data_IF_632254521295
#
_entry.id   IF_632254521295
#
_cell.length_a   1.000
_cell.length_b   1.000
_cell.length_c   1.000
_cell.angle_alpha   90.00
_cell.angle_beta   90.00
_cell.angle_gamma   90.00
#
_symmetry.space_group_name_H-M   'P 1'
#
loop_
_entity.id
_entity.type
_entity.pdbx_description
1 polymer ?
#
# COMPACT_ATOMS: atom_id res chain seq x y z
N UNK A 1 -32.00 0.01 39.52
CA UNK A 1 -31.96 -0.59 38.14
C UNK A 1 -31.03 -0.34 37.36
N UNK A 2 -29.49 -1.18 37.03
CA UNK A 2 -28.56 -0.63 36.67
C UNK A 2 -28.91 -0.47 35.09
N UNK A 3 -28.41 1.11 35.09
CA UNK A 3 -28.63 1.86 33.17
C UNK A 3 -28.25 0.34 32.39
N UNK A 4 -27.09 -0.33 32.66
CA UNK A 4 -26.74 -1.40 31.40
C UNK A 4 -27.51 -2.56 31.20
N UNK A 5 -28.90 -2.76 31.91
CA UNK A 5 -29.60 -3.95 31.99
C UNK A 5 -30.60 -3.37 30.76
N UNK A 6 -30.93 -2.04 30.78
CA UNK A 6 -32.33 -1.53 29.65
C UNK A 6 -31.81 -1.45 28.55
N UNK A 7 -32.59 -3.09 27.98
CA UNK A 7 -32.89 -3.07 26.63
C UNK A 7 -33.83 -2.58 25.79
N UNK A 8 -33.46 -2.35 24.11
CA UNK A 8 -33.90 -1.12 23.75
C UNK A 8 -33.64 -1.19 22.52
N UNK A 9 -33.97 -0.46 21.14
CA UNK A 9 -33.08 -0.37 19.66
C UNK A 9 -31.84 -0.21 19.87
N UNK A 10 -31.05 -0.52 19.38
CA UNK A 10 -29.77 -0.39 18.85
C UNK A 10 -29.05 -1.33 20.78
N UNK A 11 -29.70 -1.93 21.41
CA UNK A 11 -28.98 -2.71 22.90
C UNK A 11 -29.74 -4.10 22.91
N UNK A 12 -28.82 -4.73 22.32
CA UNK A 12 -29.49 -6.04 22.38
C UNK A 12 -29.54 -6.27 24.03
N UNK A 13 -29.76 -7.51 24.37
CA UNK A 13 -29.90 -7.89 25.74
C UNK A 13 -28.48 -8.90 26.06
N UNK A 14 -28.10 -8.48 26.89
CA UNK A 14 -26.14 -8.90 27.69
C UNK A 14 -25.97 -10.23 26.99
N UNK A 15 -26.75 -10.81 27.84
CA UNK A 15 -26.72 -12.44 27.73
C UNK A 15 -26.72 -12.84 26.14
N UNK A 16 -27.00 -12.55 25.11
CA UNK A 16 -26.92 -12.83 23.67
C UNK A 16 -25.83 -12.16 22.63
N UNK A 17 -25.12 -11.11 23.35
CA UNK A 17 -24.09 -10.36 23.02
C UNK A 17 -22.79 -11.23 23.10
N UNK A 18 -22.14 -10.85 21.41
CA UNK A 18 -20.82 -11.77 21.53
C UNK A 18 -19.92 -11.54 22.73
N UNK A 19 -18.65 -12.14 23.25
CA UNK A 19 -17.64 -11.37 23.92
C UNK A 19 -17.03 -10.69 23.17
N UNK A 20 -16.14 -9.49 23.73
CA UNK A 20 -15.12 -8.98 22.77
C UNK A 20 -14.11 -9.61 21.96
N UNK A 21 -13.35 -9.95 21.16
CA UNK A 21 -13.06 -10.69 20.59
C UNK A 21 -13.23 -12.25 20.15
N UNK A 22 -14.78 -12.20 20.03
CA UNK A 22 -15.43 -13.83 19.71
C UNK A 22 -15.75 -13.71 18.90
N UNK A 23 -15.91 -14.18 17.38
CA UNK A 23 -16.54 -14.07 16.62
C UNK A 23 -18.19 -14.70 16.62
N UNK A 24 -19.49 -14.13 16.40
CA UNK A 24 -20.61 -14.66 15.84
C UNK A 24 -20.95 -16.20 15.59
N UNK A 25 -19.88 -16.66 14.70
CA UNK A 25 -20.03 -17.72 13.94
C UNK A 25 -17.87 -18.16 13.87
N UNK A 26 -17.54 -18.88 15.29
CA UNK A 26 -16.68 -19.17 15.35
C UNK A 26 -16.01 -20.65 14.50
N UNK A 27 -17.16 -21.35 13.72
CA UNK A 27 -16.70 -22.05 12.41
C UNK A 27 -16.48 -21.17 11.23
N UNK A 28 -16.95 -19.91 11.27
CA UNK A 28 -16.33 -18.79 10.10
C UNK A 28 -14.92 -19.06 9.47
N UNK A 29 -14.73 -18.33 8.99
CA UNK A 29 -12.98 -18.01 7.97
C UNK A 29 -12.25 -17.47 9.20
N UNK A 30 -11.22 -17.85 9.94
CA UNK A 30 -10.43 -17.52 10.89
C UNK A 30 -9.89 -16.16 10.05
N UNK A 31 -9.55 -14.80 11.17
CA UNK A 31 -8.90 -14.20 10.82
C UNK A 31 -7.27 -14.34 10.60
N UNK A 32 -6.65 -13.78 9.90
CA UNK A 32 -5.43 -14.18 9.17
C UNK A 32 -5.13 -15.46 8.30
N UNK A 33 -6.78 -16.03 8.05
CA UNK A 33 -6.69 -17.07 7.18
C UNK A 33 -5.65 -16.56 6.03
N UNK A 34 -5.00 -17.55 5.30
CA UNK A 34 -4.07 -17.93 3.83
C UNK A 34 -5.11 -17.42 2.85
N UNK A 35 -5.16 -16.40 1.81
CA UNK A 35 -5.51 -16.16 0.78
C UNK A 35 -4.22 -15.78 -0.37
N UNK A 36 -4.86 -15.40 -1.19
CA UNK A 36 -4.34 -15.56 -2.45
C UNK A 36 -3.03 -13.84 -2.23
N UNK A 37 -3.82 -12.73 -1.45
CA UNK A 37 -2.97 -11.80 -1.39
C UNK A 37 -1.89 -11.91 -0.38
N UNK A 38 -2.59 -12.68 0.52
CA UNK A 38 -1.59 -12.87 2.05
C UNK A 38 -0.30 -13.90 1.22
N UNK A 39 -0.35 -15.00 0.27
CA UNK A 39 0.54 -15.55 -0.86
C UNK A 39 1.24 -14.70 -1.24
N UNK A 40 0.77 -13.75 -2.24
CA UNK A 40 1.50 -13.27 -2.86
C UNK A 40 2.19 -11.59 -1.80
N UNK A 41 1.73 -11.37 -1.01
CA UNK A 41 2.47 -10.41 -0.17
C UNK A 41 4.26 -11.06 0.19
N UNK A 42 3.49 -12.23 0.96
CA UNK A 42 4.75 -13.10 1.60
C UNK A 42 6.08 -12.94 0.18
N UNK A 43 5.51 -13.80 -0.89
CA UNK A 43 6.28 -13.96 -1.33
C UNK A 43 7.20 -12.44 -2.03
N UNK A 44 6.60 -11.88 -2.20
CA UNK A 44 7.01 -10.32 -2.76
C UNK A 44 8.08 -9.93 -1.87
N UNK A 45 8.17 -10.30 -0.42
CA UNK A 45 8.70 -9.81 0.89
C UNK A 45 9.72 -10.80 1.43
N UNK A 46 9.95 -11.68 0.34
CA UNK A 46 11.15 -12.83 0.07
C UNK A 46 12.44 -12.09 -0.26
N UNK A 47 13.46 -12.33 0.55
CA UNK A 47 14.90 -11.90 -0.14
C UNK A 47 15.45 -13.03 -1.29
N UNK A 48 15.87 -12.31 -2.24
CA UNK A 48 16.45 -13.01 -3.40
C UNK A 48 17.85 -12.23 -3.66
N UNK A 49 18.73 -13.25 -4.48
CA UNK A 49 20.33 -12.31 -5.40
C UNK A 49 18.85 -11.63 -6.34
N UNK A 50 19.72 -9.91 -6.32
CA UNK A 50 19.91 -9.24 -7.36
C UNK A 50 20.75 -9.47 -8.36
N UNK A 51 19.86 -9.04 -9.71
CA UNK A 51 20.59 -9.58 -10.83
C UNK A 51 21.55 -8.45 -11.21
N UNK A 52 21.52 -6.99 -10.71
CA UNK A 52 22.45 -6.15 -10.74
C UNK A 52 23.98 -6.29 -9.84
N UNK A 53 23.37 -6.67 -8.92
CA UNK A 53 24.97 -6.35 -7.95
C UNK A 53 24.81 -7.93 -6.51
N UNK A 54 24.23 -8.72 -6.98
CA UNK A 54 24.04 -9.65 -6.46
C UNK A 54 24.26 -9.85 -4.59
N UNK A 55 23.49 -8.18 -4.71
CA UNK A 55 23.15 -7.96 -3.00
C UNK A 55 21.53 -8.60 -2.71
N UNK A 56 21.31 -8.97 -1.34
CA UNK A 56 19.84 -9.84 -0.98
C UNK A 56 18.83 -8.63 -1.01
N UNK A 57 17.92 -8.76 -2.05
CA UNK A 57 17.00 -7.78 -1.72
C UNK A 57 15.36 -8.36 -1.83
N UNK A 58 14.71 -7.52 -2.24
CA UNK A 58 13.12 -8.30 -1.44
C UNK A 58 12.96 -8.83 -3.27
N UNK A 59 12.15 -9.49 -3.39
CA UNK A 59 11.68 -9.69 -5.05
C UNK A 59 10.52 -8.24 -5.98
N UNK A 60 10.13 -7.64 -4.99
CA UNK A 60 9.57 -6.26 -5.08
C UNK A 60 10.72 -5.75 -5.89
N UNK A 61 11.68 -5.68 -5.34
CA UNK A 61 12.62 -4.89 -5.67
C UNK A 61 13.55 -5.52 -6.80
N UNK A 62 13.61 -6.62 -6.80
CA UNK A 62 14.18 -7.44 -8.40
C UNK A 62 13.28 -7.45 -9.33
N UNK A 63 11.60 -6.98 -9.43
CA UNK A 63 11.36 -6.66 -10.34
C UNK A 63 10.88 -5.58 -10.74
N UNK A 64 11.52 -5.01 -10.13
CA UNK A 64 11.79 -3.18 -10.73
C UNK A 64 13.11 -3.43 -11.49
N UNK A 65 14.55 -4.21 -10.87
CA UNK A 65 15.16 -4.28 -11.46
C UNK A 65 15.46 -4.87 -12.90
N UNK A 66 14.64 -5.76 -12.94
CA UNK A 66 14.01 -6.40 -14.17
C UNK A 66 13.55 -6.03 -15.31
N UNK A 67 12.69 -4.72 -14.54
CA UNK A 67 11.86 -3.65 -15.31
C UNK A 67 13.34 -2.95 -16.17
N UNK A 68 13.60 -2.43 -15.30
CA UNK A 68 15.31 -1.18 -15.58
C UNK A 68 16.31 -1.88 -16.79
N UNK A 69 16.15 -3.55 -16.52
CA UNK A 69 17.13 -4.49 -17.43
C UNK A 69 16.53 -3.94 -18.80
N UNK A 70 15.36 -4.27 -19.03
CA UNK A 70 14.60 -4.68 -19.98
C UNK A 70 13.95 -3.12 -20.59
N UNK A 71 13.91 -2.54 -20.04
CA UNK A 71 14.22 -0.87 -20.51
C UNK A 71 15.45 -0.30 -21.36
N UNK A 72 16.64 -0.80 -20.22
CA UNK A 72 18.10 -0.54 -21.16
C UNK A 72 17.89 -1.41 -22.60
N UNK A 73 17.68 -2.50 -22.73
CA UNK A 73 17.62 -3.83 -23.59
C UNK A 73 16.65 -3.10 -24.83
N UNK A 74 16.13 -1.76 -24.64
CA UNK A 74 15.08 -1.54 -25.77
C UNK A 74 13.67 -1.60 -25.70
N UNK A 75 13.12 -1.98 -24.96
CA UNK A 75 11.88 -1.81 -24.48
C UNK A 75 11.30 -0.75 -23.88
N UNK A 76 10.70 0.07 -24.87
CA UNK A 76 9.68 1.47 -24.53
C UNK A 76 8.98 1.63 -23.96
N UNK A 77 8.19 0.99 -23.64
CA UNK A 77 7.26 0.45 -22.24
C UNK A 77 7.70 0.29 -21.64
N UNK A 78 8.57 -0.56 -20.74
CA UNK A 78 9.32 -0.55 -19.46
C UNK A 78 9.74 0.93 -18.68
N UNK A 79 10.80 1.37 -20.33
CA UNK A 79 11.15 3.06 -19.72
C UNK A 79 10.28 3.96 -19.80
N UNK A 80 9.30 3.59 -20.30
CA UNK A 80 8.30 4.82 -20.23
C UNK A 80 7.42 4.57 -18.93
N UNK A 81 7.09 3.82 -18.15
CA UNK A 81 6.57 2.93 -17.15
C UNK A 81 7.95 3.69 -15.57
N UNK A 82 9.15 3.67 -15.83
CA UNK A 82 9.74 3.68 -15.03
C UNK A 82 10.14 5.47 -14.92
N UNK A 83 10.12 6.04 -16.23
CA UNK A 83 10.10 7.44 -16.07
C UNK A 83 8.63 8.39 -15.19
N UNK A 84 7.99 7.40 -15.95
CA UNK A 84 6.53 7.82 -14.85
C UNK A 84 6.37 7.79 -13.94
N UNK A 85 7.35 6.99 -13.07
CA UNK A 85 7.58 6.55 -11.71
C UNK A 85 8.54 7.16 -10.87
N UNK A 86 9.49 7.68 -11.75
CA UNK A 86 10.73 8.23 -11.10
C UNK A 86 10.62 9.46 -10.02
N UNK A 87 9.97 9.90 -9.44
CA UNK A 87 9.41 10.40 -8.44
C UNK A 87 9.59 12.50 -9.46
N UNK A 88 9.96 11.85 -10.54
CA UNK A 88 10.19 13.38 -11.21
C UNK A 88 8.83 13.79 -11.59
N UNK A 89 8.32 14.85 -10.75
CA UNK A 89 7.27 15.57 -10.82
C UNK A 89 6.92 16.54 -9.06
N UNK A 90 7.34 16.35 -8.24
CA UNK A 90 6.92 16.98 -6.85
C UNK A 90 8.21 17.85 -6.41
N UNK A 91 8.84 18.62 -7.11
CA UNK A 91 9.63 19.88 -6.85
C UNK A 91 8.38 21.25 -6.45
N UNK A 92 7.65 21.72 -5.83
CA UNK A 92 7.01 23.01 -6.30
C UNK A 92 7.50 24.33 -6.69
N UNK A 93 7.50 24.36 -8.00
CA UNK A 93 8.45 25.63 -8.39
C UNK A 93 7.97 26.92 -7.95
N UNK A 94 8.74 27.00 -6.95
CA UNK A 94 8.48 27.88 -5.82
C UNK A 94 8.99 29.47 -5.72
N UNK A 95 9.02 29.27 -7.24
CA UNK A 95 9.89 31.10 -7.15
C UNK A 95 9.42 31.87 -8.80
N UNK A 96 8.59 31.30 -9.43
CA UNK A 96 7.73 32.46 -10.46
C UNK A 96 6.76 33.44 -10.15
N UNK A 97 6.35 33.79 -8.95
CA UNK A 97 5.72 34.57 -8.67
C UNK A 97 6.73 35.80 -8.17
N UNK A 98 6.60 36.81 -8.49
CA UNK A 98 7.53 38.43 -8.20
C UNK A 98 8.60 39.12 -9.44
N UNK A 99 8.57 38.98 -10.24
CA UNK A 99 8.83 40.46 -11.47
C UNK A 99 8.32 40.17 -12.29
N UNK A 100 7.40 41.21 -12.08
CA UNK A 100 6.54 42.25 -13.28
C UNK A 100 6.56 43.21 -12.07
N UNK A 101 7.51 44.13 -12.64
CA UNK A 101 7.71 45.41 -12.36
C UNK A 101 6.70 46.20 -13.21
N UNK A 102 5.66 47.03 -12.37
CA UNK A 102 4.80 47.65 -12.81
C UNK A 102 4.86 48.54 -13.39
N UNK A 103 4.53 49.38 -14.60
CA UNK A 103 4.84 50.33 -15.23
C UNK A 103 4.35 50.93 -14.92
N UNK A 104 5.44 52.23 -14.09
CA UNK A 104 5.43 54.03 -13.75
C UNK A 104 4.53 54.36 -14.40
N UNK A 105 3.88 55.52 -13.68
CA UNK A 105 3.22 56.79 -14.39
C UNK A 105 3.56 57.80 -14.48
#
# INVERSE_FOLDING_TARGET
MNKEEQVGPGRPPKFYQFKPGQSGNPKGRPRGSRNLKTIVSRLLDQEVKSPLDRSDVSIREVLVENLFIEAMNGNLKAAQYLLENDGGQDEPRADLEHSIPSPDK
#
